data_IF_882239725069
#
_entry.id   IF_882239725069
#
_cell.length_a   1.000
_cell.length_b   1.000
_cell.length_c   1.000
_cell.angle_alpha   90.00
_cell.angle_beta   90.00
_cell.angle_gamma   90.00
#
_symmetry.space_group_name_H-M   'P 1'
#
loop_
_entity.id
_entity.type
_entity.pdbx_description
1 polymer ?
#
# COMPACT_ATOMS: atom_id res chain seq x y z
N UNK A 1 -74.50 2.16 29.98
CA UNK A 1 -73.62 2.85 29.20
C UNK A 1 -71.85 1.73 29.32
N UNK A 2 -71.88 0.25 29.35
CA UNK A 2 -70.44 0.01 29.98
C UNK A 2 -70.33 -1.08 28.68
N UNK A 3 -71.18 -1.08 27.36
CA UNK A 3 -70.62 -2.13 26.47
C UNK A 3 -69.57 -1.54 25.59
N UNK A 4 -69.09 -0.58 25.50
CA UNK A 4 -67.93 0.20 24.54
C UNK A 4 -66.97 0.76 25.09
N UNK A 5 -65.95 -0.17 25.95
CA UNK A 5 -64.59 0.32 26.64
C UNK A 5 -63.99 -0.86 26.34
N UNK A 6 -64.59 -1.86 26.14
CA UNK A 6 -64.34 -3.57 25.90
C UNK A 6 -63.72 -4.08 24.52
N UNK A 7 -64.08 -3.03 23.89
CA UNK A 7 -63.69 -3.63 22.46
C UNK A 7 -62.40 -2.56 21.91
N UNK A 8 -61.64 -1.88 22.40
CA UNK A 8 -60.52 -0.73 22.38
C UNK A 8 -59.62 -1.20 23.45
N UNK A 9 -59.78 -2.27 24.13
CA UNK A 9 -58.53 -2.87 24.47
C UNK A 9 -57.86 -3.88 24.04
N UNK A 10 -58.58 -4.90 23.01
CA UNK A 10 -58.19 -5.66 22.52
C UNK A 10 -57.49 -5.57 21.07
N UNK A 11 -57.26 -4.34 20.33
CA UNK A 11 -57.05 -3.98 18.86
C UNK A 11 -55.60 -3.73 19.27
N UNK A 12 -55.54 -3.14 20.63
CA UNK A 12 -53.94 -2.17 21.00
C UNK A 12 -52.95 -3.03 21.19
N UNK A 13 -53.32 -4.34 21.78
CA UNK A 13 -52.42 -5.62 22.26
C UNK A 13 -52.14 -6.52 20.68
N UNK A 14 -52.70 -6.13 19.89
CA UNK A 14 -51.92 -7.23 18.60
C UNK A 14 -51.32 -6.24 17.44
N UNK A 15 -50.73 -5.01 18.22
CA UNK A 15 -50.11 -4.18 17.14
C UNK A 15 -48.17 -4.50 18.07
N UNK A 16 -48.48 -5.07 19.08
CA UNK A 16 -46.26 -4.97 19.68
C UNK A 16 -45.68 -6.49 19.71
N UNK A 17 -46.53 -6.79 18.43
CA UNK A 17 -45.89 -8.43 17.94
C UNK A 17 -44.90 -8.66 17.20
N UNK A 18 -45.53 -7.38 15.98
CA UNK A 18 -44.32 -7.17 14.84
C UNK A 18 -42.42 -7.05 15.58
N UNK A 19 -41.94 -7.97 16.26
CA UNK A 19 -40.39 -8.42 16.26
C UNK A 19 -39.60 -7.68 15.39
N UNK A 20 -38.73 -6.72 15.37
CA UNK A 20 -37.71 -6.43 14.69
C UNK A 20 -36.74 -7.70 15.00
N UNK A 21 -37.07 -8.90 13.79
CA UNK A 21 -36.08 -9.30 13.57
C UNK A 21 -34.76 -8.95 12.76
N UNK A 22 -33.55 -8.08 13.92
CA UNK A 22 -32.58 -8.01 13.32
C UNK A 22 -32.14 -9.22 12.45
N UNK A 23 -31.47 -8.77 11.28
CA UNK A 23 -31.13 -9.59 10.51
C UNK A 23 -29.72 -10.27 11.35
N UNK A 24 -29.32 -10.89 11.18
CA UNK A 24 -27.68 -10.59 11.99
C UNK A 24 -26.76 -10.42 11.02
N UNK A 25 -26.17 -9.40 11.49
CA UNK A 25 -25.09 -8.85 10.65
C UNK A 25 -24.19 -10.18 10.53
N UNK A 26 -24.13 -10.33 8.81
CA UNK A 26 -22.98 -11.06 9.00
C UNK A 26 -21.71 -10.56 9.51
N UNK A 27 -21.58 -10.64 10.18
CA UNK A 27 -19.41 -10.42 10.30
C UNK A 27 -18.97 -10.52 8.86
N UNK A 28 -18.77 -9.89 8.15
CA UNK A 28 -17.84 -9.77 6.99
C UNK A 28 -16.42 -10.36 7.72
N UNK A 29 -16.28 -11.65 7.13
CA UNK A 29 -14.83 -12.28 7.93
C UNK A 29 -13.76 -11.26 7.46
N UNK A 30 -13.34 -10.60 8.36
CA UNK A 30 -12.24 -9.91 8.07
C UNK A 30 -10.91 -10.47 7.62
N UNK A 31 -10.94 -11.08 6.60
CA UNK A 31 -9.54 -11.62 5.88
C UNK A 31 -8.26 -11.34 6.20
N UNK A 32 -7.78 -11.99 7.34
CA UNK A 32 -6.79 -11.25 8.04
C UNK A 32 -5.30 -11.11 6.77
N UNK A 33 -5.47 -9.95 7.04
CA UNK A 33 -4.25 -9.03 6.23
C UNK A 33 -2.36 -9.66 6.19
N UNK A 34 -2.54 -9.83 4.44
CA UNK A 34 -0.99 -10.99 4.75
C UNK A 34 -0.19 -10.27 5.26
N UNK A 35 0.58 -11.20 6.10
CA UNK A 35 1.84 -10.56 7.12
C UNK A 35 3.14 -10.23 6.01
N UNK A 36 3.50 -8.74 6.09
CA UNK A 36 4.01 -8.16 5.19
C UNK A 36 6.06 -7.92 6.37
N UNK A 37 6.71 -8.17 5.44
CA UNK A 37 7.95 -7.22 6.14
C UNK A 37 8.72 -6.37 5.04
N UNK A 38 9.71 -5.49 5.23
CA UNK A 38 9.76 -4.78 4.28
C UNK A 38 11.52 -5.74 3.67
N UNK A 39 12.03 -5.70 2.66
CA UNK A 39 13.32 -5.94 2.30
C UNK A 39 14.13 -5.38 2.96
N UNK A 40 15.34 -5.92 3.12
CA UNK A 40 16.40 -5.25 3.49
C UNK A 40 17.68 -5.03 1.80
N UNK A 41 17.17 -3.53 1.56
CA UNK A 41 18.02 -3.21 0.06
C UNK A 41 19.40 -3.29 0.87
N UNK A 42 20.44 -3.74 0.15
CA UNK A 42 22.16 -3.69 -0.03
C UNK A 42 22.20 -2.87 -1.20
N UNK A 43 21.81 -2.31 -1.94
CA UNK A 43 22.16 -1.94 -3.80
C UNK A 43 21.37 -1.00 -4.28
N UNK A 44 21.39 -0.01 -4.99
CA UNK A 44 20.48 0.68 -5.67
C UNK A 44 21.07 1.43 -6.45
N UNK A 45 20.60 1.12 -8.06
CA UNK A 45 21.74 1.65 -9.02
C UNK A 45 20.80 2.30 -10.43
N UNK A 46 20.34 3.52 -10.56
CA UNK A 46 20.22 4.03 -11.84
C UNK A 46 20.70 3.40 -13.05
N UNK A 47 19.98 2.70 -13.79
CA UNK A 47 19.89 1.96 -14.99
C UNK A 47 19.77 3.41 -16.13
N UNK A 48 20.59 3.25 -17.12
CA UNK A 48 20.92 3.91 -17.81
C UNK A 48 20.15 4.22 -19.17
N UNK A 49 19.01 4.93 -19.36
CA UNK A 49 18.16 5.01 -20.64
C UNK A 49 16.75 5.84 -19.98
N UNK A 50 15.90 5.56 -21.07
CA UNK A 50 14.39 6.14 -20.50
C UNK A 50 12.94 5.33 -20.90
N UNK A 51 12.33 5.06 -20.08
CA UNK A 51 12.06 5.43 -18.92
C UNK A 51 13.01 5.17 -17.87
N UNK A 52 13.94 6.52 -16.67
CA UNK A 52 14.14 6.10 -15.44
C UNK A 52 14.04 4.55 -14.83
N UNK A 53 15.21 3.50 -14.63
CA UNK A 53 15.01 2.22 -14.10
C UNK A 53 16.03 2.26 -12.86
N UNK A 54 15.48 1.82 -12.28
CA UNK A 54 16.70 1.75 -10.56
C UNK A 54 16.99 -0.22 -10.68
N UNK A 55 17.71 -0.58 -10.87
CA UNK A 55 18.10 -1.96 -10.34
C UNK A 55 18.23 -1.96 -8.98
N UNK A 56 17.69 -2.74 -7.98
CA UNK A 56 17.58 -2.85 -6.93
C UNK A 56 17.88 -4.22 -6.22
N UNK A 57 18.81 -4.59 -5.38
CA UNK A 57 19.24 -5.60 -5.06
C UNK A 57 19.17 -5.60 -3.49
N UNK A 58 19.08 -7.06 -2.94
CA UNK A 58 18.83 -6.90 -1.29
C UNK A 58 18.48 -8.50 -1.04
N UNK A 59 18.00 -8.46 0.20
CA UNK A 59 17.74 -9.64 0.89
C UNK A 59 16.22 -9.57 1.83
N UNK A 60 15.61 -10.73 1.38
CA UNK A 60 13.96 -11.26 2.18
C UNK A 60 14.82 -12.12 3.52
N UNK A 61 14.00 -11.55 4.74
CA UNK A 61 14.35 -12.42 5.77
C UNK A 61 14.08 -13.85 5.21
N UNK A 62 14.65 -15.05 6.18
CA UNK A 62 14.60 -16.15 6.22
C UNK A 62 13.34 -16.00 6.34
N UNK A 63 11.91 -17.58 5.99
CA UNK A 63 10.71 -17.31 6.07
C UNK A 63 9.98 -17.47 4.27
N UNK A 64 8.56 -17.63 4.89
CA UNK A 64 7.54 -17.73 3.63
C UNK A 64 7.65 -16.20 3.15
N UNK A 65 8.59 -15.75 2.82
CA UNK A 65 8.12 -14.22 1.60
C UNK A 65 8.45 -14.48 0.51
N UNK A 66 7.10 -13.76 -0.69
CA UNK A 66 7.66 -13.64 -1.47
C UNK A 66 8.10 -11.89 -1.56
N UNK A 67 8.79 -12.13 -2.85
CA UNK A 67 8.95 -10.21 -3.33
C UNK A 67 8.02 -9.41 -3.52
N UNK A 68 7.43 -8.11 -3.10
CA UNK A 68 6.83 -7.33 -4.39
C UNK A 68 7.14 -6.17 -3.86
N UNK A 69 6.87 -4.73 -4.99
CA UNK A 69 7.73 -3.44 -4.96
C UNK A 69 6.45 -3.28 -5.66
N UNK A 70 5.82 -1.99 -4.68
CA UNK A 70 4.85 -1.12 -4.44
C UNK A 70 4.93 -0.51 -6.01
N UNK A 71 3.69 0.18 -6.27
CA UNK A 71 3.54 1.19 -7.12
C UNK A 71 4.73 2.47 -6.42
N UNK A 72 4.89 3.14 -7.57
CA UNK A 72 5.78 4.35 -7.17
C UNK A 72 4.56 5.47 -6.71
N UNK A 73 4.89 6.21 -5.94
CA UNK A 73 4.24 7.30 -5.33
C UNK A 73 5.07 8.62 -4.94
N UNK A 74 4.39 9.67 -5.84
CA UNK A 74 4.80 11.02 -6.05
C UNK A 74 4.58 11.51 -4.12
N UNK A 75 5.44 11.96 -3.78
CA UNK A 75 5.60 12.50 -2.75
C UNK A 75 5.52 13.85 -2.04
N UNK A 76 5.85 14.62 -3.40
CA UNK A 76 5.82 16.66 -3.38
C UNK A 76 7.55 16.76 -2.92
N UNK A 77 7.90 17.64 -3.06
CA UNK A 77 8.37 18.25 -3.03
C UNK A 77 8.98 18.17 -1.29
N UNK A 78 10.21 18.18 -1.42
CA UNK A 78 10.80 18.11 0.09
C UNK A 78 10.45 19.35 0.80
N UNK A 79 10.40 19.29 1.55
CA UNK A 79 9.97 20.86 2.37
C UNK A 79 11.58 21.15 3.38
N UNK A 80 12.29 20.50 3.30
CA UNK A 80 13.74 20.95 4.08
C UNK A 80 14.51 21.52 3.11
N UNK A 81 14.41 20.69 1.75
CA UNK A 81 15.88 21.27 1.10
C UNK A 81 15.17 21.37 -0.35
N UNK A 82 14.10 21.99 -0.76
CA UNK A 82 13.33 22.81 -1.60
C UNK A 82 13.57 22.40 -3.23
N UNK A 83 14.43 21.22 -3.42
CA UNK A 83 15.03 21.31 -4.47
C UNK A 83 14.77 20.08 -5.47
N UNK A 84 14.48 19.17 -5.08
CA UNK A 84 14.05 17.78 -5.73
C UNK A 84 12.88 17.31 -5.07
N UNK A 85 11.79 16.50 -6.14
CA UNK A 85 9.79 16.10 -5.83
C UNK A 85 10.82 14.34 -5.62
N UNK A 86 10.48 14.42 -4.43
CA UNK A 86 10.76 12.57 -4.19
C UNK A 86 9.26 11.53 -4.74
N UNK A 87 9.65 10.38 -4.64
CA UNK A 87 9.47 9.52 -5.43
C UNK A 87 9.40 8.22 -4.34
N UNK A 88 8.31 8.00 -3.60
CA UNK A 88 8.42 6.30 -2.28
C UNK A 88 8.29 5.08 -3.33
N UNK A 89 8.93 4.41 -2.72
CA UNK A 89 8.87 2.84 -3.39
C UNK A 89 9.13 1.60 -2.26
N UNK A 90 8.42 1.05 -2.33
CA UNK A 90 8.43 -0.19 -1.03
C UNK A 90 8.76 -1.64 -1.38
N UNK A 91 9.99 -1.79 -1.80
CA UNK A 91 10.06 -3.44 -1.25
C UNK A 91 9.77 -4.36 -0.26
N UNK A 92 9.34 -4.95 0.04
CA UNK A 92 8.64 -6.19 0.52
C UNK A 92 8.24 -6.97 0.41
N UNK A 93 8.97 -7.98 0.91
CA UNK A 93 8.08 -9.09 0.81
C UNK A 93 6.86 -9.94 1.95
N UNK A 94 5.52 -10.20 0.92
CA UNK A 94 4.45 -10.88 1.49
C UNK A 94 4.70 -11.97 1.64
N UNK A 95 3.92 -12.74 2.72
CA UNK A 95 3.70 -13.89 2.99
C UNK A 95 3.26 -15.10 2.09
N UNK A 96 3.62 -16.14 1.82
CA UNK A 96 3.99 -17.21 1.09
C UNK A 96 3.66 -18.52 1.42
N UNK A 97 2.75 -19.17 0.67
CA UNK A 97 2.81 -20.33 0.98
C UNK A 97 3.77 -21.49 1.62
N UNK A 98 4.80 -21.18 0.67
CA UNK A 98 6.17 -21.54 0.74
C UNK A 98 6.99 -21.54 1.65
N UNK A 99 7.86 -21.74 2.42
CA UNK A 99 8.77 -21.33 3.37
C UNK A 99 9.95 -21.83 2.84
N UNK A 100 11.08 -20.76 3.18
CA UNK A 100 12.63 -20.73 2.76
C UNK A 100 13.11 -20.60 4.67
N UNK A 101 13.86 -21.88 4.99
CA UNK A 101 14.66 -21.71 6.02
C UNK A 101 16.60 -20.46 6.05
N UNK A 102 16.31 -20.22 4.91
CA UNK A 102 17.13 -19.17 4.35
C UNK A 102 16.98 -18.21 4.19
N UNK A 103 18.17 -16.69 4.22
CA UNK A 103 17.48 -15.39 3.41
C UNK A 103 17.79 -15.65 2.05
N UNK A 104 16.80 -14.82 1.59
CA UNK A 104 16.65 -15.04 0.03
C UNK A 104 17.03 -13.25 -0.57
N UNK A 105 18.50 -13.84 -1.55
CA UNK A 105 18.58 -12.78 -2.05
C UNK A 105 17.73 -12.58 -3.36
N UNK A 106 17.78 -11.11 -3.58
CA UNK A 106 17.02 -10.54 -4.84
C UNK A 106 17.49 -9.46 -5.57
N UNK A 107 16.98 -10.00 -6.85
CA UNK A 107 17.76 -8.76 -8.09
C UNK A 107 16.00 -8.16 -8.70
N UNK A 108 15.88 -6.88 -8.60
CA UNK A 108 14.71 -6.47 -9.13
C UNK A 108 14.81 -5.14 -9.80
N UNK A 109 13.93 -4.82 -11.01
CA UNK A 109 14.37 -3.56 -11.82
C UNK A 109 12.88 -2.71 -11.25
N UNK A 110 13.08 -1.28 -11.04
CA UNK A 110 11.94 -0.65 -10.49
C UNK A 110 11.90 0.39 -12.29
N UNK A 111 10.85 0.56 -12.94
CA UNK A 111 10.38 1.42 -13.57
C UNK A 111 9.74 2.53 -13.20
N UNK A 112 10.57 3.55 -13.09
CA UNK A 112 9.32 5.48 -13.06
C UNK A 112 9.19 5.92 -14.34
N UNK A 113 7.88 5.64 -14.61
CA UNK A 113 7.42 5.81 -15.71
C UNK A 113 6.26 7.30 -15.52
N UNK A 114 7.20 8.30 -16.43
CA UNK A 114 7.05 9.96 -16.04
C UNK A 114 5.75 10.13 -17.05
N UNK A 115 5.26 9.36 -17.42
CA UNK A 115 3.75 9.51 -18.11
C UNK A 115 2.72 9.34 -16.67
N UNK A 116 2.81 8.05 -16.57
CA UNK A 116 1.87 7.73 -15.27
C UNK A 116 1.78 8.37 -14.07
N UNK A 117 3.17 9.38 -13.73
CA UNK A 117 3.61 9.88 -12.11
C UNK A 117 3.16 11.45 -12.86
N UNK A 118 2.54 11.34 -13.64
CA UNK A 118 2.64 12.57 -14.73
C UNK A 118 4.22 13.96 -13.66
N UNK A 119 5.26 13.32 -14.31
CA UNK A 119 6.28 13.96 -13.87
C UNK A 119 6.92 14.97 -15.18
N UNK A 120 7.16 15.95 -14.83
CA UNK A 120 7.64 16.90 -15.67
C UNK A 120 9.56 17.32 -15.85
N UNK A 121 9.51 17.88 -16.66
CA UNK A 121 11.30 18.18 -16.24
C UNK A 121 11.56 18.64 -14.95
N UNK A 122 13.03 17.68 -15.14
CA UNK A 122 13.24 18.45 -13.25
C UNK A 122 14.39 17.18 -12.28
N UNK A 123 14.41 17.15 -11.34
CA UNK A 123 15.21 16.45 -10.58
C UNK A 123 14.23 15.73 -9.75
N UNK A 124 14.79 14.53 -9.81
CA UNK A 124 13.63 13.76 -9.38
C UNK A 124 15.11 12.74 -7.70
N UNK A 125 14.16 12.35 -6.71
CA UNK A 125 14.82 11.72 -5.60
C UNK A 125 14.07 10.23 -5.40
N UNK A 126 14.19 9.28 -5.89
CA UNK A 126 13.60 7.72 -5.39
C UNK A 126 13.91 7.16 -4.06
N UNK A 127 12.78 7.13 -2.66
CA UNK A 127 13.30 6.57 -2.02
C UNK A 127 12.64 5.18 -1.66
N UNK A 128 13.69 4.48 -1.49
CA UNK A 128 13.34 2.91 -1.20
C UNK A 128 12.96 2.98 0.10
N UNK A 129 11.96 2.01 0.70
CA UNK A 129 11.73 1.53 1.54
C UNK A 129 11.96 2.98 3.21
N UNK A 130 11.57 3.84 2.60
CA UNK A 130 11.46 5.16 3.60
C UNK A 130 10.71 4.44 5.02
N UNK A 131 11.52 4.65 6.20
CA UNK A 131 11.12 3.72 7.82
C UNK A 131 11.35 5.17 8.67
N UNK A 132 10.48 5.24 9.11
CA UNK A 132 11.01 6.49 10.35
C UNK A 132 11.96 5.63 11.49
N UNK A 133 13.02 6.89 11.60
CA UNK A 133 14.06 6.34 11.83
C UNK A 133 15.35 5.98 11.21
N UNK A 134 15.42 5.68 10.13
CA UNK A 134 16.34 5.02 9.20
C UNK A 134 16.31 5.98 7.93
N UNK A 135 17.38 5.65 7.12
CA UNK A 135 18.16 6.72 6.24
C UNK A 135 17.24 5.51 5.40
N UNK A 136 16.82 6.32 4.23
CA UNK A 136 16.33 5.74 2.83
C UNK A 136 17.24 5.65 2.12
N UNK A 137 17.39 4.11 1.38
CA UNK A 137 17.99 4.35 0.24
C UNK A 137 17.30 5.55 -0.79
N UNK A 138 18.21 6.29 -1.55
CA UNK A 138 17.94 6.96 -2.51
C UNK A 138 18.78 7.11 -3.58
N UNK A 139 17.78 7.04 -4.84
CA UNK A 139 18.50 7.34 -5.77
C UNK A 139 18.01 8.58 -7.02
N UNK A 140 18.75 9.66 -7.30
CA UNK A 140 18.93 10.54 -7.96
C UNK A 140 18.80 10.21 -9.16
N UNK A 141 17.78 10.57 -10.08
CA UNK A 141 17.64 10.91 -11.85
C UNK A 141 16.87 11.86 -11.80
N UNK A 142 17.14 12.40 -13.69
CA UNK A 142 16.50 14.15 -13.89
C UNK A 142 15.73 13.51 -15.12
N UNK A 143 15.17 14.15 -14.84
CA UNK A 143 14.06 14.53 -16.31
C UNK A 143 14.44 15.67 -17.34
N UNK A 144 15.28 15.42 -18.33
CA UNK A 144 15.63 16.59 -19.27
C UNK A 144 14.40 17.25 -19.73
N UNK A 145 14.61 18.71 -20.12
CA UNK A 145 13.29 19.45 -20.56
C UNK A 145 13.00 19.33 -21.79
N UNK A 146 13.92 18.51 -22.51
CA UNK A 146 13.11 17.89 -24.19
C UNK A 146 13.91 16.86 -24.28
N UNK A 147 12.66 15.81 -24.27
CA UNK A 147 12.61 14.24 -24.74
C UNK A 147 12.52 14.55 -26.51
N UNK A 148 13.36 15.25 -27.14
CA UNK A 148 13.20 15.07 -28.46
C UNK A 148 13.45 13.47 -29.22
#
# INVERSE_FOLDING_TARGET
>A
MFKKILFTGLILMLMMGMGLQAAPAQARGEQPSPITTLALIKKATLLRGYPPRILVRGVLPAGCYKLEVSKPVLMGPNPHTRSATQIMVQVRGVQAKTCTLKPQHFETTITIDPVKLNLSAGRYVVLLNPINGRTPFQVDFTIPAHLD
#
